data_IF_358990061923
#
_entry.id   IF_358990061923
#
_cell.length_a   1.000
_cell.length_b   1.000
_cell.length_c   1.000
_cell.angle_alpha   90.00
_cell.angle_beta   90.00
_cell.angle_gamma   90.00
#
_symmetry.space_group_name_H-M   'P 1'
#
loop_
_entity.id
_entity.type
_entity.pdbx_description
1 polymer ?
#
# COMPACT_ATOMS: atom_id res chain seq x y z
N UNK A 1 38.73 -88.11 23.88
CA UNK A 1 36.96 -87.78 24.43
C UNK A 1 36.69 -86.92 24.87
N UNK A 2 35.95 -85.96 24.37
CA UNK A 2 34.34 -86.22 24.00
C UNK A 2 33.67 -84.82 23.37
N UNK A 3 33.14 -85.08 21.60
CA UNK A 3 32.18 -84.32 21.63
C UNK A 3 30.88 -83.92 22.70
N UNK A 4 30.15 -82.98 22.25
CA UNK A 4 28.73 -82.63 22.47
C UNK A 4 27.91 -81.30 23.44
N UNK A 5 27.28 -80.67 22.93
CA UNK A 5 26.34 -80.54 21.60
C UNK A 5 25.85 -79.33 21.33
N UNK A 6 25.72 -78.93 20.82
CA UNK A 6 24.92 -77.71 20.33
C UNK A 6 23.49 -78.17 19.79
N UNK A 7 22.87 -77.19 20.80
CA UNK A 7 21.23 -77.56 20.68
C UNK A 7 20.50 -76.20 20.36
N UNK A 8 19.46 -75.82 19.60
CA UNK A 8 18.58 -75.19 19.13
C UNK A 8 18.45 -73.69 19.55
N UNK A 9 18.42 -72.23 18.78
CA UNK A 9 18.00 -71.43 18.95
C UNK A 9 17.44 -70.46 17.41
N UNK A 10 17.98 -71.18 16.34
CA UNK A 10 17.49 -70.84 14.96
C UNK A 10 16.06 -70.63 14.52
N UNK A 11 15.15 -71.12 14.92
CA UNK A 11 13.81 -71.47 14.36
C UNK A 11 13.10 -69.94 14.67
N UNK A 12 12.98 -69.27 15.66
CA UNK A 12 12.16 -68.17 16.04
C UNK A 12 12.81 -66.90 15.49
N UNK A 13 13.40 -66.64 14.76
CA UNK A 13 14.54 -65.69 14.01
C UNK A 13 13.37 -65.23 12.68
N UNK A 14 12.98 -66.52 11.80
CA UNK A 14 12.59 -66.37 10.77
C UNK A 14 11.16 -66.51 10.53
N UNK A 15 10.66 -66.76 11.59
CA UNK A 15 9.09 -66.83 11.89
C UNK A 15 8.62 -65.06 11.98
N UNK A 16 9.42 -64.73 12.68
CA UNK A 16 9.21 -62.84 13.00
C UNK A 16 9.64 -61.78 12.44
N UNK A 17 10.59 -61.91 10.90
CA UNK A 17 10.70 -61.31 9.84
C UNK A 17 9.99 -61.51 9.24
N UNK A 18 9.54 -62.66 8.69
CA UNK A 18 7.91 -62.65 7.57
C UNK A 18 6.83 -62.00 8.24
N UNK A 19 6.78 -62.34 9.56
CA UNK A 19 5.57 -61.73 10.06
C UNK A 19 5.52 -60.08 9.79
N UNK A 20 6.64 -59.23 10.35
CA UNK A 20 7.22 -58.13 10.17
C UNK A 20 6.90 -57.19 8.72
N UNK A 21 7.36 -58.27 7.71
CA UNK A 21 6.96 -57.89 6.48
C UNK A 21 5.70 -58.08 6.01
N UNK A 22 4.95 -59.03 6.02
CA UNK A 22 3.56 -59.19 5.36
C UNK A 22 2.92 -57.84 6.42
N UNK A 23 3.21 -57.51 7.44
CA UNK A 23 2.45 -56.26 8.49
C UNK A 23 2.32 -55.20 7.68
N UNK A 24 3.70 -54.67 7.50
CA UNK A 24 4.22 -53.57 6.51
C UNK A 24 3.57 -53.65 5.44
N UNK A 25 3.84 -53.98 4.87
CA UNK A 25 2.81 -54.68 3.49
C UNK A 25 1.70 -54.53 3.04
N UNK A 26 1.20 -54.67 4.39
CA UNK A 26 -0.47 -54.82 4.70
C UNK A 26 -0.72 -53.24 4.79
N UNK A 27 0.02 -52.52 6.12
CA UNK A 27 -0.24 -51.11 5.74
C UNK A 27 -0.10 -50.17 4.58
N UNK A 28 0.76 -50.48 3.67
CA UNK A 28 0.73 -49.96 2.52
C UNK A 28 0.10 -49.90 1.78
N UNK A 29 -0.97 -51.20 1.70
CA UNK A 29 -1.74 -51.23 0.73
C UNK A 29 -3.09 -50.85 1.37
N UNK A 30 -3.37 -50.58 3.07
CA UNK A 30 -4.23 -50.05 3.41
C UNK A 30 -3.86 -48.21 2.78
N UNK A 31 -2.84 -47.96 3.31
CA UNK A 31 -2.38 -46.76 3.27
C UNK A 31 -3.23 -45.92 1.41
N UNK A 32 -2.77 -47.06 0.06
CA UNK A 32 -3.23 -46.40 -1.06
C UNK A 32 -4.26 -46.71 -1.12
N UNK A 33 -5.39 -47.99 -0.26
CA UNK A 33 -6.72 -48.01 0.00
C UNK A 33 -7.52 -46.39 0.21
N UNK A 34 -6.60 -45.76 0.95
CA UNK A 34 -7.23 -44.56 1.74
C UNK A 34 -7.19 -43.38 1.11
N UNK A 35 -5.93 -43.62 0.24
CA UNK A 35 -5.51 -42.56 -0.17
C UNK A 35 -6.57 -42.23 -1.76
N UNK A 36 -6.73 -43.42 -1.95
CA UNK A 36 -7.80 -43.35 -3.32
C UNK A 36 -9.08 -43.10 -2.91
N UNK A 37 -9.68 -43.83 -2.19
CA UNK A 37 -11.20 -43.38 -1.22
C UNK A 37 -10.80 -41.97 -0.95
N UNK A 38 -9.71 -41.31 -0.29
CA UNK A 38 -9.82 -39.57 -0.25
C UNK A 38 -9.89 -39.15 -1.47
N UNK A 39 -9.14 -39.53 -2.72
CA UNK A 39 -9.34 -38.85 -4.08
C UNK A 39 -10.66 -39.05 -4.37
N UNK A 40 -11.60 -40.14 -4.46
CA UNK A 40 -12.66 -40.15 -4.71
C UNK A 40 -13.67 -39.51 -4.24
N UNK A 41 -13.71 -39.59 -2.88
CA UNK A 41 -14.55 -38.94 -2.27
C UNK A 41 -14.39 -37.40 -2.31
N UNK A 42 -12.92 -37.03 -2.30
CA UNK A 42 -12.69 -35.02 -2.96
C UNK A 42 -13.27 -35.46 -4.51
N UNK A 43 -13.65 -35.71 -5.27
CA UNK A 43 -14.11 -36.00 -6.98
C UNK A 43 -15.84 -35.66 -6.79
N UNK A 44 -15.85 -36.79 -5.57
CA UNK A 44 -17.67 -36.84 -5.57
C UNK A 44 -18.08 -35.89 -5.18
N UNK A 45 -17.38 -34.69 -3.97
CA UNK A 45 -17.97 -33.70 -3.56
C UNK A 45 -17.65 -32.45 -4.44
N UNK A 46 -16.64 -31.97 -5.03
CA UNK A 46 -16.36 -31.48 -6.26
C UNK A 46 -17.88 -31.68 -7.37
N UNK A 47 -18.21 -32.33 -7.76
CA UNK A 47 -18.88 -32.88 -8.67
C UNK A 47 -20.61 -32.73 -8.06
N UNK A 48 -20.58 -32.78 -6.92
CA UNK A 48 -21.74 -32.03 -6.17
C UNK A 48 -21.75 -30.59 -6.11
N UNK A 49 -20.64 -29.39 -5.37
CA UNK A 49 -20.65 -28.52 -5.72
C UNK A 49 -21.37 -27.75 -7.03
N UNK A 50 -20.04 -28.59 -8.25
CA UNK A 50 -20.36 -28.07 -9.54
C UNK A 50 -22.10 -28.31 -9.76
N UNK A 51 -22.70 -29.27 -9.59
CA UNK A 51 -24.55 -29.63 -10.01
C UNK A 51 -25.20 -28.52 -9.05
N UNK A 52 -24.24 -28.15 -7.43
CA UNK A 52 -25.30 -27.10 -6.86
C UNK A 52 -25.19 -25.41 -7.37
N UNK A 53 -23.60 -25.12 -7.93
CA UNK A 53 -23.93 -24.11 -8.61
C UNK A 53 -24.38 -23.87 -9.90
N UNK A 54 -24.38 -24.87 -10.54
CA UNK A 54 -25.26 -24.67 -11.77
C UNK A 54 -26.71 -24.72 -11.89
N UNK A 55 -27.09 -25.27 -10.71
CA UNK A 55 -28.68 -25.00 -10.37
C UNK A 55 -28.94 -23.44 -10.05
N UNK A 56 -28.07 -23.30 -9.15
CA UNK A 56 -28.27 -21.86 -8.71
C UNK A 56 -28.09 -20.86 -9.89
N UNK A 57 -27.52 -20.96 -10.56
CA UNK A 57 -27.29 -19.88 -11.57
C UNK A 57 -28.46 -19.89 -12.64
N UNK A 58 -28.89 -20.81 -12.83
CA UNK A 58 -30.27 -21.69 -13.34
C UNK A 58 -31.26 -20.64 -12.82
N UNK A 59 -31.11 -20.58 -11.34
CA UNK A 59 -32.27 -20.38 -10.39
C UNK A 59 -32.17 -18.68 -10.37
N UNK A 60 -30.81 -18.12 -10.69
CA UNK A 60 -31.03 -16.79 -10.61
C UNK A 60 -30.97 -16.32 -12.13
N UNK A 61 -30.80 -16.73 -13.02
CA UNK A 61 -30.91 -16.62 -14.24
C UNK A 61 -32.97 -16.36 -14.92
N UNK A 62 -33.66 -16.91 -13.68
CA UNK A 62 -35.20 -17.05 -14.00
C UNK A 62 -35.69 -16.13 -12.93
N UNK A 63 -34.69 -15.12 -12.26
CA UNK A 63 -35.81 -13.84 -11.32
C UNK A 63 -35.37 -12.54 -12.18
N UNK A 64 -35.83 -11.79 -12.93
CA UNK A 64 -36.13 -10.41 -12.96
C UNK A 64 -36.91 -9.53 -12.28
N UNK A 65 -36.32 -8.44 -12.51
CA UNK A 65 -35.06 -7.79 -12.81
C UNK A 65 -33.89 -8.17 -11.46
N UNK A 66 -32.92 -7.98 -12.59
CA UNK A 66 -31.51 -8.87 -11.75
C UNK A 66 -30.45 -8.48 -11.35
N UNK A 67 -29.55 -9.46 -10.50
CA UNK A 67 -28.68 -8.57 -9.64
C UNK A 67 -27.32 -9.08 -9.89
N UNK A 68 -26.47 -8.27 -10.88
CA UNK A 68 -25.68 -8.51 -11.69
C UNK A 68 -24.72 -8.84 -10.86
N UNK A 69 -24.18 -8.81 -9.26
CA UNK A 69 -23.41 -9.20 -8.52
C UNK A 69 -23.17 -10.65 -8.24
N UNK A 70 -24.47 -11.52 -8.19
CA UNK A 70 -24.73 -12.84 -7.46
C UNK A 70 -24.56 -13.48 -8.98
N UNK A 71 -24.93 -13.44 -9.83
CA UNK A 71 -24.47 -13.63 -11.09
C UNK A 71 -22.56 -13.91 -11.77
N UNK A 72 -22.30 -13.11 -11.14
CA UNK A 72 -20.89 -12.60 -12.27
C UNK A 72 -20.00 -13.77 -10.85
N UNK A 73 -20.23 -13.56 -9.57
CA UNK A 73 -19.17 -13.87 -8.57
C UNK A 73 -19.63 -15.45 -8.78
N UNK A 74 -20.95 -16.05 -8.87
CA UNK A 74 -21.08 -17.41 -9.46
C UNK A 74 -20.48 -18.13 -10.65
N UNK A 75 -20.44 -17.32 -11.86
CA UNK A 75 -20.04 -17.53 -12.86
C UNK A 75 -18.38 -17.69 -12.89
N UNK A 76 -17.98 -16.95 -11.70
CA UNK A 76 -16.22 -17.30 -12.12
C UNK A 76 -15.79 -18.06 -11.14
N UNK A 77 -16.83 -18.78 -9.83
CA UNK A 77 -16.40 -19.74 -9.28
C UNK A 77 -16.34 -20.85 -9.87
N UNK A 78 -17.23 -20.95 -11.00
CA UNK A 78 -17.69 -22.37 -11.86
C UNK A 78 -16.51 -22.36 -12.97
N UNK A 79 -16.01 -21.36 -13.35
CA UNK A 79 -14.49 -21.17 -14.14
C UNK A 79 -13.78 -22.03 -13.18
N UNK A 80 -13.13 -21.41 -12.00
CA UNK A 80 -12.49 -22.14 -11.10
C UNK A 80 -11.98 -23.56 -11.36
N UNK A 81 -13.63 -24.62 -10.81
CA UNK A 81 -14.26 -25.28 -10.42
C UNK A 81 -14.04 -26.29 -11.95
N UNK A 82 -14.61 -25.89 -12.96
CA UNK A 82 -14.03 -26.78 -14.26
C UNK A 82 -12.81 -26.50 -14.85
N UNK A 83 -12.46 -25.94 -14.57
CA UNK A 83 -10.93 -25.36 -15.43
C UNK A 83 -11.20 -24.77 -16.54
N UNK A 84 -12.07 -24.37 -16.97
CA UNK A 84 -12.26 -23.39 -18.06
C UNK A 84 -12.00 -22.36 -17.83
N UNK A 85 -11.18 -21.68 -18.77
CA UNK A 85 -11.29 -19.95 -19.09
C UNK A 85 -12.78 -19.56 -19.35
N UNK A 86 -13.26 -18.61 -18.85
CA UNK A 86 -15.01 -18.13 -18.99
C UNK A 86 -14.79 -17.56 -20.79
N UNK A 87 -14.43 -17.92 -21.98
CA UNK A 87 -14.60 -17.47 -23.12
C UNK A 87 -15.59 -16.38 -23.35
N UNK A 88 -14.89 -14.89 -23.83
CA UNK A 88 -16.55 -14.00 -24.23
C UNK A 88 -17.25 -14.22 -25.70
N UNK A 89 -16.77 -15.74 -26.00
CA UNK A 89 -17.82 -16.16 -27.52
C UNK A 89 -18.87 -16.20 -27.14
N UNK A 90 -19.34 -15.72 -25.75
CA UNK A 90 -20.69 -16.79 -25.82
C UNK A 90 -21.85 -15.26 -24.88
N UNK A 91 -21.43 -14.30 -25.27
CA UNK A 91 -22.52 -13.01 -25.32
C UNK A 91 -22.66 -12.41 -26.69
N UNK A 92 -24.58 -12.58 -26.84
CA UNK A 92 -25.21 -11.61 -27.95
C UNK A 92 -24.50 -10.38 -28.33
N UNK A 93 -24.42 -10.11 -29.34
CA UNK A 93 -23.47 -8.70 -29.97
C UNK A 93 -24.63 -7.34 -29.17
N UNK A 94 -25.94 -7.56 -28.42
CA UNK A 94 -26.72 -6.96 -28.01
C UNK A 94 -26.29 -6.49 -26.36
N UNK A 95 -26.03 -7.46 -25.72
CA UNK A 95 -25.56 -7.76 -24.80
C UNK A 95 -24.03 -7.34 -24.62
N UNK A 96 -23.25 -7.22 -25.67
CA UNK A 96 -21.86 -6.49 -25.85
C UNK A 96 -21.48 -5.14 -25.52
N UNK A 97 -23.28 -4.41 -25.84
CA UNK A 97 -22.97 -2.73 -25.43
C UNK A 97 -23.27 -2.40 -23.92
N UNK A 98 -24.13 -3.38 -23.60
CA UNK A 98 -24.47 -3.19 -22.07
C UNK A 98 -23.22 -3.93 -21.34
N UNK A 99 -23.05 -4.82 -21.58
CA UNK A 99 -21.60 -5.43 -21.30
C UNK A 99 -20.42 -4.62 -21.44
N UNK A 100 -20.08 -3.69 -22.51
CA UNK A 100 -19.28 -2.61 -22.71
C UNK A 100 -19.68 -1.20 -21.58
N UNK A 101 -20.51 -0.98 -21.83
CA UNK A 101 -21.15 0.11 -20.66
C UNK A 101 -21.09 -0.04 -19.44
N UNK A 102 -21.71 -1.47 -18.78
CA UNK A 102 -20.98 -1.97 -17.64
C UNK A 102 -19.90 -2.01 -17.33
N UNK A 103 -18.51 -2.79 -17.86
CA UNK A 103 -17.63 -2.60 -17.87
C UNK A 103 -16.97 -1.61 -18.12
N UNK A 104 -17.35 -0.65 -18.85
CA UNK A 104 -16.75 0.90 -18.66
C UNK A 104 -17.32 1.46 -17.14
N UNK A 105 -18.32 0.70 -16.60
CA UNK A 105 -18.50 1.12 -14.81
C UNK A 105 -18.28 0.17 -14.20
N UNK A 106 -17.74 -0.86 -14.36
CA UNK A 106 -17.10 -2.05 -13.67
C UNK A 106 -15.76 -1.90 -13.58
N UNK A 107 -14.96 -1.45 -14.55
CA UNK A 107 -13.41 -1.26 -14.36
C UNK A 107 -13.50 0.45 -13.12
N UNK A 108 -14.49 0.80 -13.36
CA UNK A 108 -14.39 2.42 -12.55
C UNK A 108 -14.47 2.27 -11.46
N UNK A 109 -14.52 0.53 -10.54
CA UNK A 109 -14.80 0.69 -9.08
C UNK A 109 -13.31 -0.21 -8.19
N UNK A 110 -12.08 0.02 -9.68
CA UNK A 110 -11.23 -0.06 -9.12
C UNK A 110 -10.39 0.92 -9.67
N UNK A 111 -10.46 2.09 -10.23
CA UNK A 111 -10.02 3.29 -11.27
C UNK A 111 -9.36 4.00 -10.05
N UNK A 112 -10.25 4.33 -8.97
CA UNK A 112 -9.43 5.53 -8.15
C UNK A 112 -8.27 5.25 -7.15
N UNK A 113 -7.50 6.47 -7.11
CA UNK A 113 -6.67 6.46 -6.99
C UNK A 113 -6.39 6.13 -5.47
N UNK A 114 -5.56 5.52 -4.36
CA UNK A 114 -5.62 4.70 -3.01
C UNK A 114 -4.51 5.71 -1.97
N UNK A 115 -4.27 6.18 -1.24
CA UNK A 115 -3.55 6.41 -0.22
C UNK A 115 -3.66 5.86 1.20
N UNK A 116 -2.67 4.78 1.34
CA UNK A 116 -2.50 3.86 2.70
C UNK A 116 -1.75 4.79 3.75
N UNK A 117 -1.97 5.61 4.46
CA UNK A 117 -1.01 5.65 6.05
C UNK A 117 -1.74 5.61 7.18
N UNK A 118 -1.51 6.12 8.59
CA UNK A 118 -1.61 6.49 9.59
C UNK A 118 -2.97 7.50 9.64
N UNK A 119 -3.54 7.31 10.57
CA UNK A 119 -4.94 8.46 10.61
C UNK A 119 -4.10 9.40 11.43
N UNK A 120 -3.03 10.53 10.45
CA UNK A 120 -2.17 11.39 10.58
C UNK A 120 -1.71 11.96 9.46
N UNK A 121 -1.05 12.88 9.46
CA UNK A 121 -0.01 13.71 8.31
C UNK A 121 0.94 13.34 7.83
N UNK A 122 1.78 13.34 8.37
CA UNK A 122 3.65 12.34 8.28
C UNK A 122 3.72 12.38 7.16
N UNK A 123 4.23 11.31 6.82
CA UNK A 123 5.01 11.31 5.40
C UNK A 123 3.77 11.51 4.21
N UNK A 124 2.58 11.17 4.62
CA UNK A 124 1.72 11.16 3.40
C UNK A 124 1.19 12.32 3.33
N UNK A 125 1.33 13.22 4.24
CA UNK A 125 0.95 14.54 3.51
C UNK A 125 0.89 15.45 2.12
N UNK A 126 2.40 15.26 1.68
CA UNK A 126 2.58 15.72 0.48
C UNK A 126 2.05 15.02 -0.36
N UNK A 127 1.83 13.75 -0.86
CA UNK A 127 1.36 13.26 -1.33
C UNK A 127 -0.26 13.73 -1.55
N UNK A 128 -0.95 14.25 -0.27
CA UNK A 128 -2.26 14.22 0.27
C UNK A 128 -2.42 15.39 -0.18
N UNK A 129 -1.49 16.30 -0.08
CA UNK A 129 -1.70 17.83 -0.81
C UNK A 129 -1.80 18.22 -1.93
N UNK A 130 -1.11 17.53 -2.36
CA UNK A 130 -0.57 16.70 -4.34
C UNK A 130 -2.04 16.89 -4.82
N UNK A 131 -2.72 15.36 -4.07
CA UNK A 131 -4.04 15.02 -4.87
C UNK A 131 -4.93 16.40 -4.59
N UNK A 132 -4.99 16.37 -3.46
CA UNK A 132 -6.50 18.10 -2.86
C UNK A 132 -6.08 18.90 -3.80
N UNK A 133 -5.46 19.48 -4.37
CA UNK A 133 -4.74 20.66 -5.19
C UNK A 133 -5.03 20.20 -6.43
N UNK A 134 -4.91 19.16 -7.18
CA UNK A 134 -4.98 18.35 -8.23
C UNK A 134 -6.53 18.44 -8.45
N UNK A 135 -7.34 18.59 -7.62
CA UNK A 135 -8.83 18.12 -7.25
C UNK A 135 -8.81 16.31 -8.02
N UNK A 136 -7.92 15.70 -7.31
CA UNK A 136 -8.27 14.07 -8.14
C UNK A 136 -8.52 13.46 -6.36
N UNK A 137 -9.90 12.55 -7.20
CA UNK A 137 -10.78 11.77 -6.31
C UNK A 137 -9.61 10.54 -5.61
N UNK A 138 -9.31 10.34 -4.33
CA UNK A 138 -8.89 9.50 -4.01
C UNK A 138 -9.20 8.77 -2.77
N UNK A 139 -9.04 7.56 -2.11
CA UNK A 139 -9.63 6.91 -1.20
C UNK A 139 -8.19 6.67 -0.34
N UNK A 140 -8.70 7.27 1.24
CA UNK A 140 -7.24 7.39 1.91
C UNK A 140 -8.09 6.26 3.14
N UNK A 141 -6.83 5.02 3.34
CA UNK A 141 -6.98 4.21 3.58
C UNK A 141 -6.46 4.31 5.27
N UNK A 142 -7.00 4.48 6.42
CA UNK A 142 -6.31 4.56 8.24
C UNK A 142 -5.77 3.35 8.27
N UNK A 143 -4.62 3.00 8.47
CA UNK A 143 -4.07 2.27 9.39
C UNK A 143 -3.86 2.09 10.55
N UNK A 144 -4.22 0.99 11.45
CA UNK A 144 -4.26 1.64 13.21
C UNK A 144 -3.23 0.24 13.85
N UNK A 145 -3.27 -0.54 13.11
CA UNK A 145 -2.67 -2.09 14.01
C UNK A 145 -1.90 -2.13 12.80
N UNK A 146 -0.49 -1.37 12.57
CA UNK A 146 0.45 -1.54 11.17
C UNK A 146 1.29 -3.24 11.52
N UNK A 147 1.62 -3.51 12.82
CA UNK A 147 2.17 -4.89 13.00
C UNK A 147 1.53 -6.08 12.87
N UNK A 148 0.63 -5.49 12.54
CA UNK A 148 -0.57 -6.54 12.48
C UNK A 148 -0.96 -7.00 11.17
N UNK A 149 -1.21 -6.01 10.81
CA UNK A 149 -1.72 -6.08 8.97
C UNK A 149 -0.22 -5.74 8.21
N UNK A 150 1.20 -5.81 8.77
CA UNK A 150 2.28 -5.88 7.92
C UNK A 150 2.35 -6.71 7.28
N UNK A 151 2.40 -8.29 7.76
CA UNK A 151 2.48 -9.29 7.09
C UNK A 151 1.26 -9.64 5.73
N UNK A 152 0.12 -9.15 5.61
CA UNK A 152 -0.26 -9.14 5.06
C UNK A 152 -0.10 -8.25 3.41
N UNK A 153 -0.17 -7.15 4.03
CA UNK A 153 0.75 -6.08 2.89
C UNK A 153 2.21 -6.59 2.19
N UNK A 154 3.04 -6.94 2.81
CA UNK A 154 4.06 -8.00 2.02
C UNK A 154 3.64 -8.77 1.11
N UNK A 155 2.58 -9.94 1.52
CA UNK A 155 2.43 -10.94 0.73
C UNK A 155 1.65 -10.45 -0.26
N UNK A 156 0.97 -9.18 -0.46
CA UNK A 156 0.11 -9.01 -1.11
C UNK A 156 0.92 -8.00 -2.08
N UNK A 157 2.18 -7.83 -2.21
CA UNK A 157 3.26 -7.03 -3.07
C UNK A 157 2.91 -5.52 -2.79
N UNK A 158 2.16 -4.99 -1.49
CA UNK A 158 1.63 -3.18 -1.67
C UNK A 158 2.65 -3.14 -0.73
N UNK A 159 3.30 -3.57 0.11
CA UNK A 159 5.26 -2.72 0.96
C UNK A 159 6.20 -3.53 0.92
N UNK A 160 6.63 -3.17 -0.59
CA UNK A 160 7.80 -4.28 0.08
C UNK A 160 8.92 -3.91 0.85
N UNK A 161 8.95 -2.74 1.31
CA UNK A 161 10.07 -2.50 2.13
C UNK A 161 9.40 -2.48 3.92
N UNK A 162 8.32 -2.99 3.83
CA UNK A 162 7.57 -3.35 5.19
C UNK A 162 7.14 -1.75 5.85
N UNK A 163 6.73 -0.79 4.89
CA UNK A 163 6.84 1.06 5.48
C UNK A 163 5.54 1.35 4.66
N UNK A 164 4.67 2.34 5.60
CA UNK A 164 4.05 3.22 5.01
C UNK A 164 4.61 4.51 4.46
N UNK A 165 3.74 5.30 3.70
CA UNK A 165 2.63 5.23 3.52
C UNK A 165 2.97 4.16 1.94
N UNK A 166 1.49 3.77 1.28
CA UNK A 166 1.84 3.00 0.27
C UNK A 166 0.61 3.55 -0.65
N UNK A 167 0.85 3.67 -1.77
CA UNK A 167 -0.17 4.46 -3.01
C UNK A 167 -0.39 3.35 -3.88
N UNK A 168 -1.48 2.99 -4.72
CA UNK A 168 -2.46 2.32 -5.33
C UNK A 168 -3.44 2.90 -6.54
N UNK A 169 -2.88 2.90 -7.99
CA UNK A 169 -3.66 2.85 -8.65
C UNK A 169 -3.52 2.20 -10.26
N UNK A 170 -4.54 2.02 -10.77
CA UNK A 170 -4.49 0.80 -11.88
C UNK A 170 -3.21 0.53 -12.49
N UNK A 171 -2.70 -0.41 -12.08
CA UNK A 171 -1.72 -0.87 -12.52
C UNK A 171 -0.07 -0.68 -11.98
N UNK A 172 -0.35 0.05 -10.72
CA UNK A 172 0.61 0.64 -10.24
C UNK A 172 0.61 0.76 -8.63
N UNK A 173 1.58 -0.03 -8.01
CA UNK A 173 1.59 0.07 -6.70
C UNK A 173 3.20 0.87 -5.85
N UNK A 174 2.87 1.68 -5.58
CA UNK A 174 4.15 2.56 -4.69
C UNK A 174 4.16 2.46 -3.42
N UNK A 175 5.46 2.40 -2.66
CA UNK A 175 5.91 2.72 -1.73
C UNK A 175 7.10 3.53 -1.41
N UNK A 176 7.24 4.25 -0.30
CA UNK A 176 8.30 5.47 -0.56
C UNK A 176 7.68 6.98 -0.77
N UNK A 177 7.37 7.45 0.27
CA UNK A 177 6.38 9.14 0.17
C UNK A 177 7.37 9.45 -1.12
N UNK A 178 8.60 10.20 -0.74
CA UNK A 178 9.07 10.64 -1.95
C UNK A 178 9.09 10.16 -3.08
N UNK A 179 9.10 8.93 -3.54
CA UNK A 179 8.25 8.65 -5.18
C UNK A 179 7.18 8.62 -5.39
N UNK A 180 6.04 8.51 -4.27
CA UNK A 180 4.64 8.44 -4.58
C UNK A 180 4.51 10.09 -4.97
N UNK A 181 5.22 11.27 -3.90
CA UNK A 181 5.16 12.43 -4.16
C UNK A 181 5.54 13.25 -5.42
N UNK A 182 6.84 12.16 -5.74
CA UNK A 182 7.07 12.95 -7.65
C UNK A 182 6.05 12.09 -8.93
N UNK A 183 5.91 10.91 -8.14
CA UNK A 183 4.50 10.25 -9.51
C UNK A 183 3.68 11.28 -9.54
N UNK A 184 2.78 11.78 -8.35
CA UNK A 184 1.43 12.60 -8.53
C UNK A 184 1.78 13.64 -9.08
N UNK A 185 3.03 14.14 -8.87
CA UNK A 185 3.69 15.88 -9.54
C UNK A 185 3.57 15.56 -10.58
N UNK A 186 4.36 14.33 -11.31
CA UNK A 186 4.45 14.68 -12.51
C UNK A 186 3.20 14.21 -13.63
N UNK A 187 2.06 13.43 -12.92
CA UNK A 187 1.10 13.01 -13.40
C UNK A 187 0.14 14.43 -13.24
N UNK A 188 0.18 15.30 -12.60
CA UNK A 188 -0.49 16.16 -12.25
C UNK A 188 0.08 18.14 -12.17
N UNK A 189 0.95 17.79 -12.94
CA UNK A 189 1.69 19.18 -13.58
C UNK A 189 2.25 19.88 -12.41
N UNK A 190 2.65 19.36 -11.22
CA UNK A 190 3.44 19.78 -9.90
C UNK A 190 5.02 19.59 -10.26
N UNK A 191 5.51 19.72 -11.49
CA UNK A 191 7.20 18.93 -11.68
C UNK A 191 7.40 19.77 -12.66
N UNK A 192 8.83 19.85 -12.93
CA UNK A 192 9.58 20.93 -13.80
C UNK A 192 9.15 20.45 -15.32
N UNK A 193 9.09 21.49 -16.49
CA UNK A 193 9.17 21.29 -17.46
C UNK A 193 10.34 20.91 -18.35
N UNK A 194 11.51 21.46 -18.06
CA UNK A 194 12.49 20.62 -18.58
C UNK A 194 13.46 20.20 -17.34
N UNK A 195 14.33 19.06 -18.02
CA UNK A 195 15.11 18.14 -16.94
C UNK A 195 15.95 19.06 -16.02
N UNK A 196 16.43 20.63 -16.64
CA UNK A 196 16.85 21.15 -15.79
C UNK A 196 15.86 21.41 -14.42
N UNK A 197 14.71 22.14 -14.79
CA UNK A 197 14.24 22.70 -13.42
C UNK A 197 13.90 21.03 -12.70
N UNK A 198 13.41 19.82 -13.37
CA UNK A 198 12.91 18.59 -12.41
C UNK A 198 14.24 18.27 -11.37
N UNK A 199 15.45 18.51 -11.82
CA UNK A 199 16.91 18.17 -11.38
C UNK A 199 16.39 19.04 -10.21
N UNK A 200 16.60 20.77 -10.10
CA UNK A 200 16.40 21.56 -9.14
C UNK A 200 15.34 21.14 -8.27
N UNK A 201 13.85 20.92 -8.89
CA UNK A 201 13.04 20.88 -7.87
C UNK A 201 12.94 19.48 -6.95
N UNK A 202 14.40 18.08 -7.27
CA UNK A 202 14.82 17.05 -7.17
C UNK A 202 15.56 17.37 -5.50
N UNK A 203 16.56 18.73 -6.22
CA UNK A 203 17.62 18.81 -5.16
C UNK A 203 16.86 19.18 -3.89
N UNK A 204 16.13 20.35 -4.39
CA UNK A 204 15.16 21.29 -2.81
C UNK A 204 14.21 20.12 -2.53
N UNK A 205 13.89 18.73 -3.38
CA UNK A 205 12.73 18.18 -2.00
C UNK A 205 13.68 17.05 -1.68
N UNK A 206 14.68 16.84 -2.07
CA UNK A 206 15.66 15.87 -1.38
C UNK A 206 16.08 17.31 0.19
N UNK A 207 16.59 17.85 -0.29
CA UNK A 207 17.47 19.05 0.76
C UNK A 207 15.81 18.78 1.64
N UNK A 208 14.41 18.73 1.59
CA UNK A 208 13.43 18.82 2.63
C UNK A 208 13.27 17.99 3.29
N UNK A 209 13.50 16.42 2.56
CA UNK A 209 13.87 15.05 3.48
C UNK A 209 14.97 15.15 4.42
N UNK A 210 15.92 15.89 4.22
CA UNK A 210 17.26 15.81 5.14
C UNK A 210 16.40 16.87 6.86
N UNK A 211 15.61 17.83 6.25
CA UNK A 211 14.73 18.65 7.39
C UNK A 211 14.21 17.14 8.36
N UNK A 212 12.75 16.71 7.57
CA UNK A 212 12.24 15.33 8.05
C UNK A 212 12.62 14.40 9.07
N UNK A 213 14.00 14.09 8.30
CA UNK A 213 14.90 12.84 8.78
C UNK A 213 15.89 13.57 10.28
N UNK A 214 16.29 14.79 10.26
CA UNK A 214 16.69 15.25 11.83
C UNK A 214 15.32 15.53 12.39
N UNK A 215 14.38 15.94 11.83
CA UNK A 215 13.22 15.78 13.07
C UNK A 215 12.67 14.88 13.65
N UNK A 216 12.78 13.49 12.68
CA UNK A 216 12.56 12.42 12.97
C UNK A 216 13.38 12.22 14.39
N UNK A 217 14.89 12.21 13.73
CA UNK A 217 16.05 11.64 15.03
C UNK A 217 15.45 12.67 16.19
N UNK A 218 15.28 13.71 16.33
CA UNK A 218 15.49 14.59 17.71
C UNK A 218 14.33 14.73 18.42
N UNK A 219 12.78 14.14 17.50
CA UNK A 219 11.85 13.99 18.54
C UNK A 219 10.86 12.89 18.23
N UNK A 220 11.63 12.02 17.62
CA UNK A 220 10.83 10.58 18.23
C UNK A 220 11.80 9.30 18.17
N UNK A 221 12.99 9.53 17.81
CA UNK A 221 13.86 8.60 18.50
C UNK A 221 14.24 8.18 19.70
N UNK A 222 13.62 6.61 20.20
CA UNK A 222 14.26 6.74 22.27
C UNK A 222 15.73 7.27 22.25
N UNK A 223 15.41 8.59 22.70
CA UNK A 223 16.91 8.95 23.63
C UNK A 223 16.76 9.27 25.05
N UNK A 224 17.71 9.46 25.63
CA UNK A 224 17.62 9.12 27.02
C UNK A 224 17.33 11.22 26.78
N UNK A 225 16.73 11.66 28.05
CA UNK A 225 16.14 13.06 28.07
C UNK A 225 16.97 14.44 28.27
N UNK A 226 18.68 14.08 28.39
CA UNK A 226 19.67 15.56 28.43
C UNK A 226 20.43 15.32 26.92
N UNK A 227 19.86 13.77 25.96
CA UNK A 227 20.30 13.64 24.66
C UNK A 227 19.42 14.70 23.95
N UNK A 228 17.95 14.21 23.85
CA UNK A 228 16.92 14.96 23.54
C UNK A 228 16.96 16.38 23.95
N UNK A 229 17.03 17.09 25.03
CA UNK A 229 17.12 17.72 24.81
C UNK A 229 18.33 19.08 23.95
N UNK A 230 19.23 18.52 24.48
CA UNK A 230 20.51 18.77 23.46
C UNK A 230 19.99 18.58 21.61
N UNK A 231 19.85 17.53 21.40
CA UNK A 231 18.86 17.69 19.61
C UNK A 231 17.81 18.68 19.69
N UNK A 232 17.13 18.64 20.33
CA UNK A 232 15.98 19.87 20.11
C UNK A 232 16.86 21.02 20.14
N UNK A 233 17.83 21.42 20.91
CA UNK A 233 18.39 22.76 21.14
C UNK A 233 18.97 22.96 19.95
N UNK A 234 19.92 21.77 19.42
CA UNK A 234 20.60 22.34 18.31
C UNK A 234 19.45 21.62 17.01
N UNK A 235 18.62 20.89 17.33
CA UNK A 235 17.58 21.59 15.64
C UNK A 235 17.34 22.99 15.60
N UNK A 236 17.02 23.82 16.84
CA UNK A 236 16.44 24.84 17.08
C UNK A 236 17.28 26.08 16.53
N UNK A 237 18.33 26.08 17.70
CA UNK A 237 19.11 27.20 17.25
C UNK A 237 20.48 27.22 16.24
N UNK A 238 20.79 26.18 15.48
CA UNK A 238 21.78 25.90 14.21
C UNK A 238 21.10 25.50 13.27
N UNK A 239 20.74 24.12 13.33
CA UNK A 239 19.92 23.48 12.06
C UNK A 239 18.86 24.45 11.41
N UNK A 240 17.56 24.04 12.03
CA UNK A 240 16.54 24.83 11.30
C UNK A 240 16.65 26.52 10.75
N UNK A 241 17.83 27.32 11.51
CA UNK A 241 17.77 28.68 10.86
C UNK A 241 18.96 28.64 9.45
N UNK A 242 19.96 27.79 9.58
CA UNK A 242 20.73 27.29 8.22
C UNK A 242 19.59 26.72 7.42
N UNK A 243 18.86 26.06 7.39
CA UNK A 243 17.61 25.49 6.23
C UNK A 243 16.88 26.80 6.04
N UNK A 244 16.21 27.80 6.40
CA UNK A 244 15.44 28.75 6.52
C UNK A 244 16.40 29.63 5.54
N UNK A 245 17.46 29.64 5.62
CA UNK A 245 18.41 31.03 5.00
C UNK A 245 18.69 30.17 3.70
N UNK A 246 18.92 28.77 3.57
CA UNK A 246 19.09 28.40 2.50
C UNK A 246 17.61 28.30 1.45
N UNK A 247 16.48 27.64 2.47
CA UNK A 247 15.24 28.14 1.07
C UNK A 247 14.67 29.62 0.75
N UNK A 248 15.04 30.17 1.48
CA UNK A 248 14.94 31.70 1.81
C UNK A 248 15.97 32.23 -0.10
N UNK A 249 17.09 31.35 0.71
CA UNK A 249 18.00 32.14 -0.91
C UNK A 249 17.54 31.12 -2.18
N UNK A 250 16.92 29.96 -2.20
CA UNK A 250 16.54 29.88 -3.28
C UNK A 250 14.99 30.10 -3.42
N UNK A 251 14.30 30.84 -2.97
CA UNK A 251 13.15 31.80 -3.25
C UNK A 251 13.72 32.81 -3.76
N UNK A 252 14.82 33.75 -3.27
CA UNK A 252 15.45 34.99 -3.76
C UNK A 252 16.05 34.79 -5.15
N UNK A 253 16.78 33.59 -5.49
CA UNK A 253 17.32 33.14 -7.12
C UNK A 253 16.14 32.82 -8.21
N UNK A 254 15.32 32.37 -7.58
CA UNK A 254 14.04 32.33 -8.84
C UNK A 254 13.07 33.17 -8.61
N UNK A 255 13.83 34.95 -7.91
CA UNK A 255 12.97 36.27 -7.93
C UNK A 255 11.94 36.37 -7.25
N UNK A 256 12.22 35.53 -6.13
CA UNK A 256 10.93 35.62 -4.97
C UNK A 256 9.24 35.46 -5.54
N UNK A 257 8.86 34.94 -7.00
CA UNK A 257 7.89 35.02 -7.46
C UNK A 257 6.59 34.02 -6.99
N UNK A 258 6.99 33.66 -5.73
CA UNK A 258 6.47 32.50 -4.86
C UNK A 258 6.85 31.15 -4.83
N UNK A 259 7.59 30.44 -6.02
CA UNK A 259 8.06 29.19 -6.41
C UNK A 259 9.44 29.24 -5.77
N UNK A 260 9.94 27.71 -5.44
CA UNK A 260 11.47 27.48 -5.27
C UNK A 260 11.88 27.11 -6.84
N UNK A 261 11.54 26.84 -7.56
CA UNK A 261 12.09 26.72 -9.10
C UNK A 261 10.67 27.36 -10.39
N UNK A 262 11.27 27.91 -11.35
CA UNK A 262 9.99 28.21 -12.27
C UNK A 262 9.27 28.88 -12.08
N UNK A 263 7.85 29.12 -12.49
CA UNK A 263 6.50 30.00 -12.49
C UNK A 263 5.48 29.39 -11.95
N UNK A 264 5.67 28.04 -11.26
CA UNK A 264 4.50 27.11 -10.93
C UNK A 264 4.94 26.40 -9.60
N UNK A 265 3.48 26.15 -8.76
CA UNK A 265 4.13 24.52 -8.18
C UNK A 265 4.12 23.97 -8.29
N UNK A 266 5.16 23.13 -7.08
CA UNK A 266 5.97 22.29 -7.45
C UNK A 266 5.91 21.19 -6.43
N UNK A 267 6.19 19.72 -5.97
CA UNK A 267 6.76 18.92 -5.19
C UNK A 267 7.49 19.52 -4.51
N UNK A 268 8.49 20.35 -4.49
CA UNK A 268 9.08 21.14 -3.67
C UNK A 268 8.64 22.07 -2.68
N UNK A 269 7.39 23.05 -3.65
CA UNK A 269 6.95 24.16 -2.78
C UNK A 269 6.27 22.85 -1.68
N UNK A 270 5.35 22.17 -2.58
CA UNK A 270 4.70 21.00 -1.81
C UNK A 270 5.37 20.70 -0.57
N UNK A 271 6.49 19.83 -0.54
CA UNK A 271 7.14 19.51 0.52
C UNK A 271 7.76 20.54 1.49
N UNK A 272 8.51 21.44 1.63
CA UNK A 272 8.47 22.70 1.76
C UNK A 272 7.36 22.74 2.66
N UNK A 273 6.22 23.53 2.49
CA UNK A 273 4.86 23.73 3.13
C UNK A 273 4.69 22.97 3.89
N UNK A 274 4.74 21.56 3.30
CA UNK A 274 4.02 20.09 4.96
C UNK A 274 5.28 20.12 5.63
N UNK A 275 6.92 20.32 5.34
CA UNK A 275 7.52 20.15 6.11
C UNK A 275 7.40 21.50 7.83
N UNK A 276 7.31 22.65 7.30
CA UNK A 276 7.55 23.56 7.91
C UNK A 276 6.37 23.80 8.66
N UNK A 277 4.78 23.41 8.09
CA UNK A 277 4.23 23.41 9.04
C UNK A 277 4.02 22.13 10.28
N UNK A 278 4.83 20.98 9.78
CA UNK A 278 4.91 20.30 10.74
C UNK A 278 6.25 20.53 12.11
N UNK A 279 7.41 21.56 11.29
CA UNK A 279 7.91 22.01 12.40
C UNK A 279 7.50 22.80 13.37
N UNK A 280 7.11 24.31 12.77
CA UNK A 280 6.18 25.16 13.43
C UNK A 280 5.40 24.43 14.50
N UNK A 281 4.48 23.29 14.30
CA UNK A 281 3.58 22.47 15.04
C UNK A 281 4.62 21.59 16.22
N UNK A 282 5.52 21.41 16.17
CA UNK A 282 6.54 20.55 17.19
C UNK A 282 7.56 21.35 17.03
N UNK A 283 8.30 22.11 17.22
CA UNK A 283 9.23 22.47 17.72
C UNK A 283 9.06 24.11 18.29
N UNK A 284 9.38 24.40 19.28
CA UNK A 284 8.94 26.06 20.23
C UNK A 284 9.99 26.83 19.22
N UNK A 285 9.70 28.09 18.92
CA UNK A 285 10.08 29.24 18.84
C UNK A 285 10.95 28.68 17.46
N UNK A 286 10.20 27.90 16.40
CA UNK A 286 10.66 28.05 15.28
C UNK A 286 9.98 28.63 14.07
N UNK A 287 8.86 29.40 14.86
CA UNK A 287 8.34 29.96 13.81
C UNK A 287 8.53 31.71 14.25
N UNK A 288 9.40 32.37 15.24
CA UNK A 288 10.40 33.01 15.48
C UNK A 288 11.64 33.26 15.05
N UNK A 289 12.18 31.95 14.32
CA UNK A 289 13.31 31.79 13.77
C UNK A 289 12.97 31.99 12.36
N UNK A 290 11.73 31.37 12.16
CA UNK A 290 11.59 31.82 10.35
C UNK A 290 11.40 33.11 10.05
N UNK A 291 10.70 34.30 11.50
CA UNK A 291 9.93 35.20 10.75
C UNK A 291 11.08 35.94 10.91
N UNK A 292 12.22 36.05 10.22
CA UNK A 292 13.61 36.55 9.69
C UNK A 292 13.52 36.70 8.36
N UNK A 293 13.16 35.38 7.87
CA UNK A 293 12.88 35.19 6.48
C UNK A 293 11.70 35.61 5.51
N UNK A 294 11.22 37.22 5.50
CA UNK A 294 9.79 37.46 5.08
C UNK A 294 9.52 36.70 3.38
N UNK A 295 10.31 36.58 2.60
CA UNK A 295 10.21 35.87 1.42
C UNK A 295 9.70 34.66 1.17
N UNK A 296 10.23 33.94 2.88
CA UNK A 296 9.44 32.40 3.58
C UNK A 296 7.94 32.57 3.87
N UNK A 297 7.92 33.43 4.65
CA UNK A 297 6.74 34.01 5.34
C UNK A 297 5.34 33.66 3.83
N UNK A 298 6.15 34.82 3.01
CA UNK A 298 5.06 35.47 1.66
C UNK A 298 5.10 33.84 1.02
N UNK A 299 6.16 33.03 0.74
CA UNK A 299 5.50 31.68 0.23
C UNK A 299 4.96 31.07 1.08
N UNK A 300 4.76 30.97 1.92
CA UNK A 300 4.17 29.65 2.56
C UNK A 300 2.82 30.37 2.68
N UNK A 301 2.39 31.82 2.77
CA UNK A 301 0.95 32.02 2.70
C UNK A 301 0.48 32.40 1.38
N UNK A 302 1.30 32.24 0.23
CA UNK A 302 1.05 31.85 -1.34
C UNK A 302 0.66 30.37 -1.90
N UNK A 303 1.53 29.32 -0.65
CA UNK A 303 0.41 28.33 -0.69
C UNK A 303 -0.76 27.48 -0.04
N UNK A 304 -0.70 28.30 1.23
CA UNK A 304 -1.70 28.40 2.05
C UNK A 304 -3.05 28.84 1.48
N UNK A 305 -2.78 30.14 0.44
CA UNK A 305 -4.18 31.22 -0.26
C UNK A 305 -4.25 30.27 -1.49
N UNK A 306 -4.38 28.86 -1.83
CA UNK A 306 -4.57 28.29 -3.05
C UNK A 306 -5.82 27.88 -2.21
N UNK A 307 -7.05 27.65 -3.26
CA UNK A 307 -8.29 27.65 -3.37
C UNK A 307 -8.81 26.08 -2.85
N UNK A 308 -8.24 25.17 -3.83
CA UNK A 308 -8.16 23.65 -2.95
C UNK A 308 -7.59 23.16 -1.61
N UNK A 309 -6.34 24.15 -1.56
CA UNK A 309 -5.33 23.77 -0.09
C UNK A 309 -6.16 24.81 1.49
N UNK A 310 -6.83 26.07 0.73
CA UNK A 310 -7.71 26.52 1.44
C UNK A 310 -8.99 25.54 2.12
N UNK A 311 -9.45 25.02 1.09
CA UNK A 311 -11.09 23.81 1.43
C UNK A 311 -10.18 22.79 2.07
N UNK A 312 -9.03 21.70 1.69
CA UNK A 312 -8.15 21.00 2.36
C UNK A 312 -8.14 21.63 4.02
N UNK A 313 -7.98 22.50 4.58
CA UNK A 313 -7.12 22.96 5.47
C UNK A 313 -8.67 23.37 6.60
N UNK A 314 -9.68 23.70 5.60
CA UNK A 314 -10.92 23.63 6.89
C UNK A 314 -11.67 22.38 7.58
N UNK A 315 -11.27 21.22 6.68
CA UNK A 315 -11.98 20.01 6.94
C UNK A 315 -10.65 19.45 8.24
N UNK A 316 -11.56 18.53 9.24
CA UNK A 316 -10.78 17.61 10.06
C UNK A 316 -10.71 16.26 9.32
N UNK A 317 -9.64 16.28 8.60
CA UNK A 317 -9.67 15.10 7.76
C UNK A 317 -8.78 13.92 8.41
N UNK A 318 -8.38 14.01 9.85
CA UNK A 318 -7.94 13.01 10.90
C UNK A 318 -8.99 12.67 12.15
N UNK A 319 -10.18 13.37 11.73
CA UNK A 319 -11.07 13.25 12.98
C UNK A 319 -12.25 11.93 12.39
N UNK A 320 -11.93 10.95 13.52
CA UNK A 320 -12.71 10.01 13.94
C UNK A 320 -13.90 9.53 13.00
N UNK A 321 -14.05 8.97 11.78
CA UNK A 321 -14.97 8.81 11.08
C UNK A 321 -16.10 8.11 12.62
N UNK A 322 -17.37 9.28 13.12
CA UNK A 322 -17.91 8.96 13.70
C UNK A 322 -19.39 7.81 13.05
N UNK A 323 -18.96 6.42 13.15
CA UNK A 323 -19.84 4.88 12.98
C UNK A 323 -21.09 5.20 13.21
#
# INVERSE_FOLDING_TARGET
MTQSKAGDGASNGRKRKSSAADSEELRKKEEKKRRRLAREAEEARKKEELKRKQARLAALRARYPMDDRELLAELLELGELTGQTVSTEFVPMEAWADFMMVWSFVDTFHDQATLTYFNSAGRAEVPRILLEDAGVDYDFVAITNWAEVKPEYQAAGKAPFGQLPIYEEPGLVLAQSSAIARHVAREHGYYGETAHDAALIDQASEGVADIVSRLIQALFLPLPDDKRAEAKASLLNEFLPAQFEIYSKLLEKNGNNGHLVGSKLSVADVSLWVTLGMVFSRVEGSKDAAAKYPNLQAFLDGVASRQRIKAYLARDVYAAKKE
#
